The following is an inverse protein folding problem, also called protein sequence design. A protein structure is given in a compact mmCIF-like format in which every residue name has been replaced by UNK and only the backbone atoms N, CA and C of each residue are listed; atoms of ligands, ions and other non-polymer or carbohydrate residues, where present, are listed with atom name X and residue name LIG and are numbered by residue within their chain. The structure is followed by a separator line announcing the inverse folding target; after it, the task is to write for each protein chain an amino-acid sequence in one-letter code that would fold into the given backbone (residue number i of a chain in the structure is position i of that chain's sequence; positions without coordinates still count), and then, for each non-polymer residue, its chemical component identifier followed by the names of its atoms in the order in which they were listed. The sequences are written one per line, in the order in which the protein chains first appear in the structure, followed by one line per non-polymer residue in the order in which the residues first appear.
data_IF_531182733231
#
_entry.id   IF_531182733231
#
_cell.length_a   1.000
_cell.length_b   1.000
_cell.length_c   1.000
_cell.angle_alpha   90.00
_cell.angle_beta   90.00
_cell.angle_gamma   90.00
#
_symmetry.space_group_name_H-M   'P 1'
#
loop_
_entity.id
_entity.type
_entity.pdbx_description
1 polymer ?
#
# COMPACT_ATOMS: atom_id res chain seq x y z
N UNK A 1 -1.95 17.44 -0.66
CA UNK A 1 -3.02 16.90 0.09
C UNK A 1 -3.97 15.70 0.54
N UNK A 2 -4.31 15.29 -0.50
CA UNK A 2 -4.88 14.13 -1.20
C UNK A 2 -4.21 12.86 -0.73
N UNK A 3 -2.91 12.95 -1.60
CA UNK A 3 -1.93 11.26 -1.17
C UNK A 3 -1.46 11.25 -0.16
N UNK A 4 -1.31 12.39 0.86
CA UNK A 4 -0.85 11.97 2.23
C UNK A 4 -2.23 11.96 2.44
N UNK A 5 -3.17 12.07 2.49
CA UNK A 5 -4.41 11.68 3.33
C UNK A 5 -4.59 9.83 2.82
N UNK A 6 -4.38 9.58 1.29
CA UNK A 6 -4.21 7.97 1.42
C UNK A 6 -3.26 7.50 1.63
N UNK A 7 -1.79 7.83 1.82
CA UNK A 7 -1.08 7.32 2.49
C UNK A 7 -1.20 6.89 3.95
N UNK A 8 -2.05 7.93 4.85
CA UNK A 8 -2.47 7.69 6.09
C UNK A 8 -3.26 7.27 6.20
N UNK A 9 -4.28 6.76 5.44
CA UNK A 9 -5.27 5.56 5.78
C UNK A 9 -4.79 4.27 5.08
N UNK A 10 -3.89 4.45 4.48
CA UNK A 10 -3.05 2.89 4.13
C UNK A 10 -2.24 2.42 5.21
N UNK A 11 -1.47 3.68 5.90
CA UNK A 11 -0.45 3.39 7.19
C UNK A 11 -1.53 2.78 8.44
N UNK A 12 -2.54 3.12 8.57
CA UNK A 12 -3.24 2.55 9.79
C UNK A 12 -4.16 1.13 9.34
N UNK A 13 -4.34 0.65 7.90
CA UNK A 13 -4.79 -0.38 7.46
C UNK A 13 -3.25 -1.47 7.37
N UNK A 14 -2.20 -0.88 6.93
CA UNK A 14 -1.05 -1.79 7.04
C UNK A 14 -0.61 -2.11 8.47
N UNK A 15 -0.53 -1.28 9.15
CA UNK A 15 -0.30 -1.54 11.01
C UNK A 15 -1.03 -2.17 11.27
N UNK A 16 -2.59 -2.33 11.47
CA UNK A 16 -3.26 -3.51 11.68
C UNK A 16 -3.01 -5.11 11.07
N UNK A 17 -3.10 -5.04 9.87
CA UNK A 17 -2.59 -6.33 9.27
C UNK A 17 -1.38 -6.44 9.85
N UNK A 18 0.09 -6.34 9.46
CA UNK A 18 0.80 -6.54 10.16
C UNK A 18 0.85 -7.15 11.65
N UNK A 19 -0.14 -6.29 12.48
CA UNK A 19 -0.08 -6.74 13.89
C UNK A 19 -0.83 -8.32 14.06
N UNK A 20 -1.92 -8.19 12.93
CA UNK A 20 -2.80 -9.44 12.76
C UNK A 20 -2.02 -10.79 12.20
N UNK A 21 -1.17 -10.18 11.21
CA UNK A 21 -0.45 -11.55 10.33
C UNK A 21 0.32 -12.14 11.28
N UNK A 22 1.14 -11.13 12.04
CA UNK A 22 2.43 -11.83 12.66
C UNK A 22 1.95 -12.45 13.88
N UNK A 23 0.88 -12.90 14.32
CA UNK A 23 0.84 -14.09 14.97
C UNK A 23 1.00 -15.25 14.09
N UNK A 24 0.23 -15.19 12.81
CA UNK A 24 0.06 -16.69 12.06
C UNK A 24 1.24 -17.04 11.53
N UNK A 25 2.25 -15.98 11.44
CA UNK A 25 3.64 -15.80 10.45
C UNK A 25 4.22 -16.61 11.63
N UNK A 26 4.56 -16.13 12.85
CA UNK A 26 5.50 -16.22 13.96
C UNK A 26 4.87 -18.22 14.18
N UNK A 27 3.42 -18.75 14.07
CA UNK A 27 3.21 -20.12 14.03
C UNK A 27 3.80 -20.87 12.57
N UNK A 28 4.24 -20.51 12.19
CA UNK A 28 4.74 -21.12 10.91
C UNK A 28 4.37 -21.20 9.49
N UNK A 29 3.02 -20.40 9.38
CA UNK A 29 2.42 -20.32 8.31
C UNK A 29 2.94 -19.54 7.27
N UNK A 30 3.38 -20.17 5.87
CA UNK A 30 3.95 -20.10 5.10
C UNK A 30 3.57 -18.59 4.31
N UNK A 31 2.11 -18.63 4.16
CA UNK A 31 1.60 -17.75 3.39
C UNK A 31 1.39 -15.96 4.08
N UNK A 32 1.46 -16.79 5.99
CA UNK A 32 1.29 -15.25 6.65
C UNK A 32 2.85 -14.96 6.53
N UNK A 33 3.94 -15.37 6.72
CA UNK A 33 5.02 -15.20 5.98
C UNK A 33 5.47 -14.23 5.27
N UNK A 34 4.84 -14.90 3.77
CA UNK A 34 4.49 -13.85 2.58
C UNK A 34 4.44 -12.43 3.09
N UNK A 35 3.13 -12.35 3.29
CA UNK A 35 2.12 -11.24 3.47
C UNK A 35 2.66 -10.55 4.44
N UNK A 36 3.37 -10.73 5.21
CA UNK A 36 4.23 -10.30 6.41
C UNK A 36 5.04 -9.51 5.88
N UNK A 37 6.01 -10.20 5.00
CA UNK A 37 7.22 -9.74 4.50
C UNK A 37 6.83 -8.25 3.75
N UNK A 38 6.07 -8.59 2.52
CA UNK A 38 5.21 -7.64 1.53
C UNK A 38 4.59 -6.18 2.41
N UNK A 39 4.01 -6.63 3.46
CA UNK A 39 3.56 -5.70 4.59
C UNK A 39 4.94 -4.99 4.97
N UNK A 40 5.85 -5.35 5.60
CA UNK A 40 6.83 -4.75 6.05
C UNK A 40 7.67 -4.12 4.90
N UNK A 41 8.06 -4.21 3.57
CA UNK A 41 8.00 -3.50 2.92
C UNK A 41 7.14 -2.02 2.51
N UNK A 42 6.30 -2.53 2.78
CA UNK A 42 5.05 -1.05 2.54
C UNK A 42 5.24 -0.07 3.88
N UNK A 43 5.36 -0.64 4.75
CA UNK A 43 5.30 0.27 5.79
C UNK A 43 5.95 1.67 5.87
N UNK A 44 7.54 1.31 5.26
CA UNK A 44 8.00 2.67 5.31
C UNK A 44 7.84 3.71 4.50
N UNK A 45 7.23 3.16 3.46
CA UNK A 45 6.88 4.28 2.18
C UNK A 45 5.42 4.63 2.83
N UNK A 46 4.24 3.81 3.41
CA UNK A 46 3.72 5.04 3.71
C UNK A 46 3.87 5.73 5.40
N UNK A 47 4.80 5.39 5.75
CA UNK A 47 5.28 6.19 6.72
C UNK A 47 5.74 7.82 6.57
N UNK A 48 6.64 7.74 5.44
CA UNK A 48 6.86 8.91 4.48
C UNK A 48 5.98 9.59 3.64
N UNK A 49 4.76 9.31 4.01
CA UNK A 49 3.31 9.42 3.10
C UNK A 49 3.49 9.18 1.65
N UNK A 50 4.88 8.08 1.42
CA UNK A 50 4.65 7.28 0.05
C UNK A 50 3.59 7.08 -0.26
N UNK A 51 3.76 6.66 -2.05
CA UNK A 51 2.42 6.12 -2.26
C UNK A 51 2.98 4.57 -2.68
N UNK A 52 2.19 3.42 -2.25
CA UNK A 52 2.71 2.10 -2.61
C UNK A 52 2.57 1.94 -4.27
N UNK A 53 1.79 2.30 -4.84
CA UNK A 53 2.13 2.61 -6.41
C UNK A 53 3.83 2.60 -6.66
N UNK A 54 4.74 3.24 -6.26
CA UNK A 54 6.24 3.49 -6.06
C UNK A 54 6.97 2.35 -6.10
N UNK A 55 6.20 1.37 -5.36
CA UNK A 55 7.15 0.15 -4.84
C UNK A 55 7.42 -0.88 -6.18
N UNK A 56 8.11 -1.47 -6.46
CA UNK A 56 8.52 -2.56 -7.50
C UNK A 56 7.78 -3.85 -6.70
N UNK A 57 6.61 -3.65 -6.53
CA UNK A 57 6.25 -5.08 -6.26
C UNK A 57 5.62 -6.47 -7.08
N UNK A 58 6.03 -7.62 -6.66
CA UNK A 58 6.12 -8.39 -7.90
C UNK A 58 4.33 -8.75 -7.79
N UNK A 59 4.11 -9.76 -8.57
CA UNK A 59 2.44 -10.06 -8.89
C UNK A 59 1.95 -10.86 -7.93
N UNK A 60 2.84 -11.53 -7.38
CA UNK A 60 2.60 -12.51 -6.32
C UNK A 60 2.81 -11.41 -5.07
N UNK A 61 3.24 -10.42 -5.24
CA UNK A 61 3.69 -9.82 -3.39
C UNK A 61 2.34 -8.87 -3.44
N UNK A 62 1.94 -8.41 -4.47
CA UNK A 62 0.59 -7.60 -4.91
C UNK A 62 -0.51 -8.79 -4.87
N UNK A 63 -0.67 -9.58 -5.55
CA UNK A 63 -1.50 -10.55 -4.80
C UNK A 63 -1.71 -10.89 -3.48
N UNK A 64 -0.54 -11.45 -2.52
CA UNK A 64 -0.46 -11.63 -1.46
C UNK A 64 -1.12 -10.59 -0.30
N UNK A 65 -1.25 -9.20 -1.05
CA UNK A 65 -1.68 -7.59 0.28
C UNK A 65 -3.57 -7.21 -0.83
N UNK A 66 -3.66 -8.06 -1.63
CA UNK A 66 -4.77 -7.72 -2.66
C UNK A 66 -6.25 -7.06 -2.00
N UNK A 67 -6.31 -8.35 -1.16
CA UNK A 67 -7.67 -8.33 -0.30
C UNK A 67 -7.96 -6.66 0.91
N UNK A 68 -6.69 -6.32 1.01
CA UNK A 68 -6.27 -4.98 1.42
C UNK A 68 -6.60 -3.96 1.36
N UNK A 69 -7.10 -3.86 -0.19
CA UNK A 69 -7.59 -2.95 -1.09
C UNK A 69 -6.91 -1.46 -1.10
N UNK A 70 -5.74 -1.56 -0.69
CA UNK A 70 -5.00 -0.15 -0.60
C UNK A 70 -5.17 0.54 -1.57
N UNK A 71 -5.29 2.11 -1.52
CA UNK A 71 -5.91 3.58 -2.08
C UNK A 71 -4.82 3.39 -2.66
N UNK A 72 -3.29 4.02 -2.16
CA UNK A 72 -2.26 4.11 -2.67
C UNK A 72 -1.47 3.33 -3.47
N UNK A 73 -2.16 2.35 -3.80
CA UNK A 73 -1.36 1.57 -4.91
C UNK A 73 -1.99 1.40 -6.19
N UNK A 74 -3.47 1.39 -5.93
CA UNK A 74 -4.41 1.59 -7.46
C UNK A 74 -3.53 2.68 -8.55
N UNK A 75 -3.56 2.37 -9.76
CA UNK A 75 -3.43 3.31 -10.78
C UNK A 75 -3.92 5.05 -10.54
N UNK A 76 -3.27 5.47 -10.90
CA UNK A 76 -3.43 7.32 -10.78
C UNK A 76 -3.49 7.75 -12.15
N UNK A 77 -4.27 8.89 -12.68
CA UNK A 77 -4.11 9.73 -13.48
C UNK A 77 -4.21 10.86 -13.03
N UNK A 78 -3.70 12.36 -13.17
CA UNK A 78 -4.05 13.26 -13.20
C UNK A 78 -4.58 14.09 -14.01
N UNK A 79 -5.61 15.07 -13.80
CA UNK A 79 -6.42 15.40 -14.94
C UNK A 79 -6.15 17.01 -14.64
N UNK A 80 -5.52 17.55 -15.43
CA UNK A 80 -5.02 18.97 -15.59
C UNK A 80 -6.68 19.28 -16.21
N UNK A 81 -6.89 20.10 -16.43
CA UNK A 81 -8.21 21.06 -16.74
C UNK A 81 -7.92 22.31 -16.74
N UNK A 82 -7.76 22.66 -18.14
CA UNK A 82 -7.66 24.14 -18.38
C UNK A 82 -8.28 25.21 -19.02
N UNK A 83 -8.06 25.95 -19.49
CA UNK A 83 -9.31 27.00 -20.06
C UNK A 83 -9.08 27.04 -21.51
N UNK A 84 -10.02 27.18 -22.49
CA UNK A 84 -9.45 27.06 -23.36
C UNK A 84 -7.89 28.01 -24.46
N UNK A 85 -8.07 28.93 -23.38
CA UNK A 85 -7.00 29.96 -23.68
C UNK A 85 -5.39 29.55 -23.41
N UNK A 86 -4.99 28.68 -22.78
CA UNK A 86 -4.70 27.45 -21.91
C UNK A 86 -3.10 28.62 -21.61
N UNK A 87 -3.08 28.64 -20.38
CA UNK A 87 -2.00 29.91 -19.67
C UNK A 87 -2.00 31.13 -20.03
#
# INVERSE_FOLDING_TARGET
VINTELALADLDTCERAIHRVQKKAKGGDKDAKAELAVLEKCLPQLENAGMLRALDLSAEEKAAIRYLSFLTLKPTMYIANVNEDGF
#
